data_IF_104896987453
#
_entry.id   IF_104896987453
#
_cell.length_a   1.000
_cell.length_b   1.000
_cell.length_c   1.000
_cell.angle_alpha   90.00
_cell.angle_beta   90.00
_cell.angle_gamma   90.00
#
_symmetry.space_group_name_H-M   'P 1'
#
loop_
_entity.id
_entity.type
_entity.pdbx_description
1 polymer ?
#
# COMPACT_ATOMS: atom_id res chain seq x y z
N UNK A 1 -12.22 -27.01 -14.43
CA UNK A 1 -12.44 -25.05 -13.76
C UNK A 1 -10.76 -25.26 -14.85
N UNK A 2 -11.35 -24.45 -15.69
CA UNK A 2 -9.48 -24.38 -16.58
C UNK A 2 -9.33 -22.36 -16.41
N UNK A 3 -7.86 -23.06 -15.88
CA UNK A 3 -7.30 -21.45 -15.56
C UNK A 3 -7.46 -20.35 -16.78
N UNK A 4 -8.15 -19.17 -16.08
CA UNK A 4 -8.46 -18.09 -16.43
C UNK A 4 -7.22 -17.21 -17.15
N UNK A 5 -5.99 -17.59 -17.14
CA UNK A 5 -5.31 -16.47 -17.33
C UNK A 5 -3.63 -17.58 -17.56
N UNK A 6 -3.39 -18.56 -18.45
CA UNK A 6 -2.39 -18.88 -19.06
C UNK A 6 -1.64 -17.82 -19.74
N UNK A 7 -1.96 -17.03 -20.08
CA UNK A 7 -1.21 -16.34 -21.23
C UNK A 7 -0.61 -15.08 -20.76
N UNK A 8 -1.24 -14.80 -19.33
CA UNK A 8 -0.54 -13.59 -18.71
C UNK A 8 -1.40 -12.35 -19.37
N UNK A 9 -2.30 -12.45 -19.82
CA UNK A 9 -2.58 -11.58 -21.04
C UNK A 9 -4.21 -10.42 -20.03
N UNK A 10 -4.79 -11.26 -19.05
CA UNK A 10 -5.29 -10.37 -18.05
C UNK A 10 -4.72 -9.78 -17.18
N UNK A 11 -3.40 -10.49 -16.88
CA UNK A 11 -2.45 -9.87 -15.70
C UNK A 11 -2.05 -8.39 -16.69
N UNK A 12 -1.14 -8.39 -18.01
CA UNK A 12 -1.08 -7.05 -18.77
C UNK A 12 -2.04 -5.95 -18.46
N UNK A 13 -3.22 -6.58 -18.81
CA UNK A 13 -4.54 -5.45 -19.38
C UNK A 13 -4.92 -4.43 -17.74
N UNK A 14 -4.63 -5.53 -16.59
CA UNK A 14 -4.85 -4.77 -15.61
C UNK A 14 -3.54 -3.84 -15.31
N UNK A 15 -2.57 -3.87 -15.76
CA UNK A 15 -1.59 -3.37 -15.01
C UNK A 15 -1.31 -1.70 -15.76
N UNK A 16 -1.82 -2.37 -17.27
CA UNK A 16 -2.04 -0.95 -18.31
C UNK A 16 -3.43 -0.42 -17.99
N UNK A 17 -4.51 -0.25 -17.41
CA UNK A 17 -5.45 -0.16 -16.82
C UNK A 17 -5.04 0.43 -15.43
N UNK A 18 -4.61 -0.03 -14.54
CA UNK A 18 -3.85 1.01 -13.48
C UNK A 18 -3.07 1.91 -13.51
N UNK A 19 -1.78 2.21 -15.00
CA UNK A 19 -1.36 2.75 -14.83
C UNK A 19 -2.31 4.12 -16.09
N UNK A 20 -3.24 3.78 -16.28
CA UNK A 20 -4.22 4.89 -17.50
C UNK A 20 -4.98 5.51 -16.08
N UNK A 21 -5.76 5.01 -15.16
CA UNK A 21 -6.36 5.81 -14.19
C UNK A 21 -5.34 6.53 -13.65
N UNK A 22 -4.23 5.97 -13.06
CA UNK A 22 -3.67 6.47 -12.38
C UNK A 22 -3.42 8.31 -12.89
N UNK A 23 -2.80 8.59 -14.18
CA UNK A 23 -2.80 9.55 -15.03
C UNK A 23 -3.88 10.55 -15.03
N UNK A 24 -5.33 9.64 -15.36
CA UNK A 24 -6.39 10.50 -14.88
C UNK A 24 -6.60 10.88 -13.49
N UNK A 25 -6.18 10.47 -13.03
CA UNK A 25 -6.59 10.71 -10.92
C UNK A 25 -5.68 11.56 -10.61
N UNK A 26 -4.66 12.08 -11.25
CA UNK A 26 -4.02 13.06 -11.66
C UNK A 26 -4.16 14.46 -12.00
N UNK A 27 -5.11 14.44 -12.85
CA UNK A 27 -5.44 15.91 -13.41
C UNK A 27 -6.14 16.35 -12.69
N UNK A 28 -6.37 17.61 -12.69
CA UNK A 28 -7.00 18.66 -11.92
C UNK A 28 -8.43 18.11 -11.96
N UNK A 29 -9.04 17.78 -13.49
CA UNK A 29 -10.47 17.73 -13.88
C UNK A 29 -10.89 16.75 -12.92
N UNK A 30 -10.23 15.24 -12.14
CA UNK A 30 -10.39 14.42 -11.32
C UNK A 30 -11.16 15.09 -9.89
N UNK A 31 -10.92 16.59 -9.43
CA UNK A 31 -11.29 17.47 -8.14
C UNK A 31 -12.85 16.94 -8.23
N UNK A 32 -13.46 16.99 -9.12
CA UNK A 32 -14.97 16.42 -9.28
C UNK A 32 -15.53 15.48 -8.37
N UNK A 33 -14.67 13.96 -8.65
CA UNK A 33 -14.64 13.12 -8.16
C UNK A 33 -14.78 12.90 -6.70
N UNK A 34 -14.20 13.54 -6.49
CA UNK A 34 -13.68 13.99 -4.57
C UNK A 34 -15.26 13.55 -3.67
N UNK A 35 -16.10 14.41 -4.53
CA UNK A 35 -17.35 14.69 -3.13
C UNK A 35 -17.93 13.39 -3.27
N UNK A 36 -17.93 12.66 -4.43
CA UNK A 36 -19.10 11.99 -4.54
C UNK A 36 -18.05 10.39 -3.82
N UNK A 37 -17.02 10.32 -4.18
CA UNK A 37 -16.33 9.31 -2.77
C UNK A 37 -16.35 9.38 -1.61
N UNK A 38 -15.87 10.89 -1.07
CA UNK A 38 -16.09 11.04 0.06
C UNK A 38 -17.49 10.50 0.76
N UNK A 39 -18.89 10.59 0.28
CA UNK A 39 -19.92 10.62 0.04
C UNK A 39 -20.62 9.10 0.52
N UNK A 40 -19.88 8.19 -0.87
CA UNK A 40 -19.82 6.82 -1.03
C UNK A 40 -18.94 6.03 0.36
N UNK A 41 -18.05 6.63 0.45
CA UNK A 41 -17.06 5.77 1.65
C UNK A 41 -17.30 6.24 2.96
N UNK A 42 -17.92 7.48 3.33
CA UNK A 42 -18.73 7.79 4.80
C UNK A 42 -17.42 8.28 5.12
N UNK A 43 -16.36 9.58 4.28
CA UNK A 43 -15.25 9.36 4.47
C UNK A 43 -14.93 10.29 5.57
N UNK A 44 -14.77 10.19 7.50
CA UNK A 44 -14.93 11.08 7.94
C UNK A 44 -13.57 12.46 8.21
N UNK A 45 -14.21 13.30 7.68
CA UNK A 45 -13.41 14.66 7.03
C UNK A 45 -12.51 15.34 7.80
N UNK A 46 -13.03 15.08 9.15
CA UNK A 46 -12.49 16.05 10.62
C UNK A 46 -11.52 15.55 11.05
N UNK A 47 -10.92 14.01 10.49
CA UNK A 47 -9.57 13.45 10.72
C UNK A 47 -8.54 14.18 10.23
N UNK A 48 -8.83 14.65 8.88
CA UNK A 48 -8.05 15.15 8.08
C UNK A 48 -7.16 16.61 8.46
N UNK A 49 -6.31 16.77 7.59
CA UNK A 49 -5.90 18.63 7.16
C UNK A 49 -6.57 19.39 5.73
N UNK A 50 -7.09 20.14 5.88
CA UNK A 50 -8.25 20.92 4.98
C UNK A 50 -9.07 20.19 4.77
N UNK A 51 -10.25 21.20 4.03
CA UNK A 51 -11.19 20.56 3.47
C UNK A 51 -11.41 20.12 1.90
N UNK A 52 -12.84 19.20 1.92
CA UNK A 52 -12.80 18.76 0.00
C UNK A 52 -11.94 20.04 -0.99
N UNK A 53 -12.34 21.41 -1.19
CA UNK A 53 -12.10 22.17 -2.00
C UNK A 53 -10.96 22.49 -1.89
N UNK A 54 -10.19 22.05 -0.86
CA UNK A 54 -8.85 22.36 -0.78
C UNK A 54 -7.64 21.98 -1.82
N UNK A 55 -7.85 20.68 -1.97
CA UNK A 55 -7.66 19.34 -2.95
C UNK A 55 -7.56 20.18 -4.64
N UNK A 56 -6.40 19.83 -5.56
CA UNK A 56 -6.27 20.15 -6.78
C UNK A 56 -6.60 19.12 -7.57
N UNK A 57 -6.69 17.56 -7.19
CA UNK A 57 -6.80 16.52 -7.90
C UNK A 57 -7.27 15.45 -6.39
N UNK A 58 -7.73 14.41 -7.11
CA UNK A 58 -8.91 13.16 -6.87
C UNK A 58 -7.03 12.61 -6.12
N UNK A 59 -6.03 12.44 -6.94
CA UNK A 59 -5.12 11.85 -6.39
C UNK A 59 -4.32 12.88 -5.23
N UNK A 60 -4.51 14.25 -5.40
CA UNK A 60 -4.16 15.14 -3.69
C UNK A 60 -4.78 14.24 -2.41
N UNK A 61 -6.43 14.28 -2.81
CA UNK A 61 -7.01 13.79 -2.09
C UNK A 61 -6.83 12.41 -1.78
N UNK A 62 -6.32 11.39 -2.29
CA UNK A 62 -6.17 9.87 -1.76
C UNK A 62 -4.97 9.98 -0.85
N UNK A 63 -3.79 11.00 -1.12
CA UNK A 63 -2.79 11.47 -0.38
C UNK A 63 -2.89 12.42 0.57
N UNK A 64 -4.14 12.61 0.83
CA UNK A 64 -4.38 13.77 2.12
C UNK A 64 -3.18 13.78 3.22
N UNK A 65 -2.93 14.37 4.24
CA UNK A 65 -3.02 14.48 5.75
C UNK A 65 -3.70 14.24 6.24
N UNK A 66 -3.23 13.62 7.44
CA UNK A 66 -3.87 13.21 8.83
C UNK A 66 -3.79 14.46 9.74
N UNK A 67 -4.43 14.84 10.51
CA UNK A 67 -4.25 15.23 11.72
C UNK A 67 -3.03 14.62 12.56
N UNK A 68 -2.15 15.74 13.54
CA UNK A 68 -1.03 14.99 14.29
C UNK A 68 -1.73 14.08 15.74
N UNK A 69 -1.78 12.93 16.08
CA UNK A 69 -2.05 12.02 16.52
C UNK A 69 -3.19 11.71 16.53
N UNK A 70 -4.03 11.35 15.22
CA UNK A 70 -5.31 10.54 14.80
C UNK A 70 -5.15 9.44 14.90
N UNK A 71 -4.18 8.82 15.26
CA UNK A 71 -3.93 6.96 14.80
C UNK A 71 -3.12 6.36 16.21
N UNK A 72 -2.68 6.18 17.20
CA UNK A 72 -1.79 5.36 17.80
C UNK A 72 -1.40 4.43 17.16
N UNK A 73 0.11 4.22 17.27
CA UNK A 73 0.91 2.94 16.94
C UNK A 73 0.11 1.73 17.74
N UNK A 74 -0.62 0.56 17.30
CA UNK A 74 -0.55 -0.26 18.25
C UNK A 74 -0.04 -2.47 17.54
N UNK A 75 0.23 -2.49 18.36
CA UNK A 75 0.59 -4.03 18.76
C UNK A 75 1.90 -4.17 18.41
N UNK A 76 2.08 -5.15 19.56
CA UNK A 76 3.78 -5.55 20.24
C UNK A 76 3.30 -7.14 19.63
N UNK A 77 2.52 -7.59 19.80
CA UNK A 77 2.35 -9.15 19.60
C UNK A 77 0.86 -9.84 18.93
N UNK A 78 0.85 -9.79 17.38
CA UNK A 78 0.21 -10.29 16.59
C UNK A 78 0.96 -11.51 16.17
N UNK A 79 0.38 -12.60 16.31
CA UNK A 79 1.05 -14.10 15.57
C UNK A 79 0.88 -14.46 14.77
N UNK A 80 -0.01 -14.11 13.66
CA UNK A 80 -0.42 -13.88 12.38
C UNK A 80 0.22 -13.75 11.40
N UNK A 81 1.43 -14.47 10.55
CA UNK A 81 1.88 -14.44 9.20
C UNK A 81 3.03 -14.60 9.08
N UNK A 82 3.49 -15.98 8.42
CA UNK A 82 4.82 -16.37 8.14
C UNK A 82 4.58 -17.32 7.07
N UNK A 83 5.30 -16.39 6.11
CA UNK A 83 5.82 -17.36 4.16
C UNK A 83 5.97 -16.09 3.24
N UNK A 84 6.94 -15.61 2.77
CA UNK A 84 8.36 -15.69 3.06
C UNK A 84 9.10 -14.66 2.32
N UNK A 85 9.38 -14.56 3.77
CA UNK A 85 9.97 -12.81 3.50
C UNK A 85 10.89 -12.11 2.32
N UNK A 86 11.90 -13.72 2.18
CA UNK A 86 13.03 -13.75 0.96
C UNK A 86 12.34 -12.87 -0.83
N UNK A 87 10.97 -13.59 -0.57
CA UNK A 87 10.27 -13.33 -1.61
C UNK A 87 10.18 -11.55 -1.50
N UNK A 88 9.20 -11.57 -0.64
CA UNK A 88 9.26 -10.05 -0.58
C UNK A 88 9.87 -9.29 -0.46
N UNK A 89 11.21 -9.19 -0.03
CA UNK A 89 12.34 -8.35 -0.06
C UNK A 89 13.07 -8.69 -1.37
N UNK A 90 12.65 -9.89 -1.78
CA UNK A 90 13.64 -9.94 -3.21
C UNK A 90 15.32 -10.28 -3.08
N UNK A 91 15.62 -10.42 -1.60
CA UNK A 91 16.37 -10.62 -1.31
C UNK A 91 16.64 -11.31 0.02
N UNK A 92 16.97 -12.50 0.04
CA UNK A 92 17.42 -13.97 0.81
C UNK A 92 18.58 -13.41 2.11
N UNK A 93 19.44 -12.86 1.87
CA UNK A 93 20.16 -12.38 2.69
C UNK A 93 19.45 -11.65 3.62
N UNK A 94 19.22 -10.05 2.74
CA UNK A 94 18.89 -9.13 4.02
C UNK A 94 17.62 -10.27 4.92
N UNK A 95 16.65 -10.94 4.22
CA UNK A 95 15.57 -11.56 4.53
C UNK A 95 16.02 -12.41 5.58
N UNK A 96 17.38 -13.15 6.20
CA UNK A 96 18.19 -13.22 7.39
C UNK A 96 17.95 -12.41 8.72
N UNK A 97 18.22 -11.26 8.54
CA UNK A 97 17.97 -10.18 9.41
C UNK A 97 16.43 -10.11 10.00
N UNK A 98 15.43 -10.78 9.02
CA UNK A 98 13.82 -11.23 9.89
C UNK A 98 14.09 -12.64 10.24
N UNK A 99 14.73 -13.48 10.31
CA UNK A 99 14.40 -15.05 10.86
C UNK A 99 13.97 -14.35 12.05
N UNK A 100 12.81 -15.30 12.35
CA UNK A 100 11.82 -15.45 13.32
C UNK A 100 11.82 -14.08 14.11
N UNK A 101 11.66 -13.19 13.09
CA UNK A 101 10.80 -11.66 13.40
C UNK A 101 9.41 -11.55 13.71
N UNK A 102 8.44 -11.00 14.13
CA UNK A 102 7.33 -10.35 14.06
C UNK A 102 7.10 -9.68 12.59
N UNK A 103 5.67 -10.21 12.16
CA UNK A 103 5.21 -9.32 10.80
C UNK A 103 4.11 -8.68 11.10
N UNK A 104 3.67 -7.99 10.80
CA UNK A 104 2.80 -6.93 10.66
C UNK A 104 1.98 -6.67 8.94
N UNK A 105 0.97 -7.28 8.98
CA UNK A 105 0.85 -6.74 7.47
C UNK A 105 -0.50 -6.14 7.42
N UNK A 106 -0.56 -4.38 6.54
CA UNK A 106 -1.58 -3.63 6.61
C UNK A 106 -2.05 -3.61 5.18
N UNK A 107 -3.30 -3.35 5.14
CA UNK A 107 -4.14 -3.19 3.44
C UNK A 107 -4.88 -1.72 4.11
N UNK A 108 -4.61 -0.69 3.03
CA UNK A 108 -5.33 0.46 3.06
C UNK A 108 -6.52 0.04 1.98
N UNK A 109 -7.72 0.38 2.52
CA UNK A 109 -8.83 0.62 1.65
C UNK A 109 -8.82 1.99 0.89
N UNK A 110 -9.60 2.15 -0.06
CA UNK A 110 -9.65 3.38 -0.72
C UNK A 110 -10.10 5.05 0.10
N UNK A 111 -10.62 4.47 1.37
CA UNK A 111 -11.26 5.20 2.18
C UNK A 111 -9.59 5.52 3.05
N UNK A 112 -9.12 4.58 3.59
CA UNK A 112 -7.80 4.80 4.38
C UNK A 112 -7.24 6.06 3.81
N UNK A 113 -6.12 6.65 5.06
CA UNK A 113 -5.21 7.24 4.67
C UNK A 113 -4.02 6.82 4.20
N UNK A 114 -3.57 7.59 2.45
CA UNK A 114 -2.87 6.80 1.75
C UNK A 114 -1.19 7.18 2.08
N UNK A 115 -0.53 7.83 3.24
CA UNK A 115 0.89 7.47 3.67
C UNK A 115 1.40 7.23 4.78
N UNK A 116 2.58 6.36 4.48
CA UNK A 116 3.37 5.80 5.50
C UNK A 116 4.11 6.77 6.37
N UNK A 117 3.90 6.49 7.87
CA UNK A 117 4.43 6.96 8.81
C UNK A 117 5.92 6.08 9.17
N UNK A 118 6.96 6.48 10.04
CA UNK A 118 7.88 5.67 10.67
C UNK A 118 7.61 5.48 11.87
N UNK A 119 7.41 3.72 12.01
CA UNK A 119 6.42 3.13 13.25
C UNK A 119 7.56 3.41 14.21
N UNK A 120 9.30 3.51 13.85
CA UNK A 120 10.05 3.64 15.48
C UNK A 120 11.15 5.12 14.98
N UNK A 121 11.80 5.36 15.44
CA UNK A 121 12.96 6.54 15.55
C UNK A 121 14.17 5.53 15.00
N UNK A 122 14.54 6.03 14.08
CA UNK A 122 15.74 5.35 13.35
C UNK A 122 16.52 5.97 12.31
N UNK A 123 17.41 5.37 11.38
CA UNK A 123 17.84 6.00 10.09
C UNK A 123 17.79 4.78 9.31
N UNK A 124 17.43 4.92 7.77
CA UNK A 124 17.07 4.14 6.60
C UNK A 124 18.67 4.04 6.69
N UNK A 125 19.13 2.24 6.66
CA UNK A 125 19.81 1.37 6.56
C UNK A 125 19.99 1.41 4.40
N UNK A 126 19.05 0.89 4.87
CA UNK A 126 18.77 0.47 2.96
C UNK A 126 17.64 0.89 2.58
N UNK A 127 17.29 1.33 1.26
CA UNK A 127 15.95 1.28 0.49
C UNK A 127 15.93 0.70 -0.97
N UNK A 128 15.00 -0.68 -1.16
CA UNK A 128 15.10 -1.12 -2.48
C UNK A 128 13.98 -0.75 -3.25
N UNK A 129 13.91 -0.27 -4.46
CA UNK A 129 12.80 -0.64 -5.32
C UNK A 129 12.62 -1.45 -6.13
N UNK A 130 11.60 -2.70 -5.75
CA UNK A 130 11.37 -3.88 -6.85
C UNK A 130 10.19 -3.78 -7.75
N UNK A 131 10.75 -3.88 -9.12
CA UNK A 131 10.02 -3.83 -10.06
C UNK A 131 8.77 -5.09 -10.29
N UNK A 132 7.97 -5.13 -10.61
CA UNK A 132 6.96 -5.71 -10.07
C UNK A 132 5.55 -5.21 -11.33
N UNK A 133 4.41 -5.93 -10.95
CA UNK A 133 3.65 -5.56 -11.38
C UNK A 133 2.12 -4.90 -10.78
N UNK A 134 1.25 -4.29 -11.35
CA UNK A 134 0.05 -3.52 -10.56
C UNK A 134 -0.99 -4.60 -10.33
N UNK A 135 -0.99 -5.48 -9.99
CA UNK A 135 -2.64 -6.19 -9.57
C UNK A 135 -3.28 -5.77 -8.48
N UNK A 136 -4.60 -5.42 -8.33
CA UNK A 136 -5.34 -5.13 -7.45
C UNK A 136 -4.99 -6.02 -6.11
N UNK A 137 -5.28 -5.16 -5.32
CA UNK A 137 -5.15 -6.22 -3.53
C UNK A 137 -6.15 -6.41 -3.05
N UNK A 138 -7.59 -6.63 -3.79
CA UNK A 138 -8.50 -6.96 -3.56
C UNK A 138 -8.97 -8.51 -2.90
N UNK A 139 -9.72 -8.58 -1.87
CA UNK A 139 -9.97 -9.61 -1.36
C UNK A 139 -10.05 -10.68 -2.64
N UNK A 140 -10.97 -10.37 -3.71
CA UNK A 140 -10.97 -11.54 -4.70
C UNK A 140 -9.29 -12.32 -5.29
N UNK A 141 -8.84 -11.24 -5.24
CA UNK A 141 -7.17 -11.58 -5.48
C UNK A 141 -6.28 -12.08 -4.75
N UNK A 142 -6.56 -11.95 -3.58
CA UNK A 142 -5.98 -12.28 -1.95
C UNK A 142 -6.08 -13.76 -2.06
N UNK A 143 -7.56 -14.25 -2.49
CA UNK A 143 -8.42 -15.35 -2.56
C UNK A 143 -7.80 -16.44 -3.76
N UNK A 144 -7.31 -15.57 -4.99
CA UNK A 144 -6.57 -16.26 -6.12
C UNK A 144 -5.25 -17.21 -6.00
N UNK A 145 -4.93 -18.20 -6.43
CA UNK A 145 -3.72 -18.69 -6.79
C UNK A 145 -2.41 -17.40 -6.75
N UNK A 146 -2.79 -16.21 -6.77
CA UNK A 146 -1.45 -15.33 -7.26
C UNK A 146 -1.10 -14.97 -6.09
N UNK A 147 0.12 -14.86 -6.31
CA UNK A 147 1.37 -14.25 -5.17
C UNK A 147 1.69 -12.48 -5.66
N UNK A 148 0.03 -12.23 -4.88
CA UNK A 148 0.07 -10.64 -5.35
C UNK A 148 1.16 -9.68 -4.96
N UNK A 149 1.34 -10.37 -3.87
CA UNK A 149 2.81 -9.17 -2.66
C UNK A 149 3.82 -9.56 -2.70
N UNK A 150 4.53 -10.57 -3.71
CA UNK A 150 5.54 -10.74 -4.20
C UNK A 150 5.75 -10.47 -5.95
N UNK A 151 4.81 -10.38 -6.19
CA UNK A 151 4.83 -10.14 -7.68
C UNK A 151 4.52 -8.54 -8.07
N UNK A 152 3.83 -7.76 -7.18
CA UNK A 152 3.07 -6.21 -7.48
C UNK A 152 4.51 -5.74 -7.42
N UNK A 153 4.78 -4.57 -7.59
CA UNK A 153 5.94 -3.37 -7.69
C UNK A 153 5.94 -2.72 -6.21
N UNK A 154 7.47 -2.73 -5.55
CA UNK A 154 7.12 -2.50 -3.76
C UNK A 154 8.20 -1.91 -3.91
N UNK A 155 8.40 -0.94 -2.92
CA UNK A 155 9.53 -0.49 -2.32
C UNK A 155 9.86 -0.99 -0.72
N UNK A 156 10.87 -1.53 -0.32
CA UNK A 156 11.62 -2.24 1.11
C UNK A 156 12.67 -1.54 1.36
N UNK A 157 12.52 -1.06 2.64
CA UNK A 157 13.20 -0.35 3.42
C UNK A 157 13.89 -0.85 5.02
N UNK A 158 14.79 -1.00 5.34
CA UNK A 158 15.23 -0.68 7.05
C UNK A 158 15.74 0.19 7.58
N UNK A 159 15.14 0.27 8.60
CA UNK A 159 15.71 1.44 9.56
C UNK A 159 16.33 0.70 10.69
N UNK A 160 17.19 1.21 10.65
CA UNK A 160 18.40 1.12 12.08
C UNK A 160 17.52 1.76 13.02
N UNK A 161 17.15 1.15 14.01
CA UNK A 161 16.56 1.80 15.25
C UNK A 161 17.33 1.07 16.66
N UNK A 162 18.10 2.54 17.29
CA UNK A 162 18.55 1.90 18.99
C UNK A 162 17.91 1.64 19.64
N UNK A 163 16.48 1.53 19.99
CA UNK A 163 15.74 0.96 20.46
C UNK A 163 15.69 -0.82 20.05
N UNK A 164 14.95 -1.13 18.80
CA UNK A 164 14.64 -2.25 18.32
C UNK A 164 15.52 -3.14 17.65
N UNK A 165 16.60 -2.91 17.46
CA UNK A 165 17.79 -3.21 16.31
C UNK A 165 17.81 -2.68 15.25
#
# INVERSE_FOLDING_TARGET
MDNIDETGMTRQLLHDENIHEGRQEADSKSKDQIKSFVDFHDIKMNEFQGDIDSFRSYNDFFIRKLKHGARPIAAKHDPTVGSCIGKLLDDEEKAKLCANGAVASFRLAPQDYHRYHSPVRGKVDWLKEIDGTYYGVDPTVRNSALDELCMNARTALCIKSDEFG
#
